data_IF_616977076766
#
_entry.id   IF_616977076766
#
_cell.length_a   1.000
_cell.length_b   1.000
_cell.length_c   1.000
_cell.angle_alpha   90.00
_cell.angle_beta   90.00
_cell.angle_gamma   90.00
#
_symmetry.space_group_name_H-M   'P 1'
#
loop_
_entity.id
_entity.type
_entity.pdbx_description
1 polymer ?
#
# COMPACT_ATOMS: atom_id res chain seq x y z
N UNK A 1 26.33 -2.55 2.59
CA UNK A 1 25.47 -1.60 2.84
C UNK A 1 24.79 -1.30 1.66
N UNK A 2 23.39 -1.36 1.72
CA UNK A 2 22.27 -1.23 0.45
C UNK A 2 21.85 0.22 -0.08
N UNK A 3 21.92 0.81 -1.02
CA UNK A 3 21.71 2.25 -1.00
C UNK A 3 20.96 2.45 -2.57
N UNK A 4 19.49 2.80 -2.24
CA UNK A 4 18.45 3.00 -3.37
C UNK A 4 18.35 4.63 -3.27
N UNK A 5 18.09 5.26 -4.57
CA UNK A 5 17.74 6.56 -5.22
C UNK A 5 16.27 6.14 -5.49
N UNK A 6 15.49 6.72 -4.59
CA UNK A 6 13.51 6.39 -4.72
C UNK A 6 13.17 6.79 -6.31
N UNK A 7 13.91 8.27 -6.92
CA UNK A 7 13.36 8.68 -8.18
C UNK A 7 13.98 7.81 -9.19
N UNK A 8 15.37 7.42 -8.84
CA UNK A 8 15.75 6.37 -10.14
C UNK A 8 15.09 5.16 -10.07
N UNK A 9 14.48 4.29 -9.41
CA UNK A 9 13.82 3.41 -9.11
C UNK A 9 12.12 3.31 -9.62
N UNK A 10 11.98 4.74 -9.50
CA UNK A 10 10.49 4.59 -9.83
C UNK A 10 10.14 3.75 -11.39
N UNK A 11 8.66 3.76 -11.14
CA UNK A 11 8.08 3.20 -12.77
C UNK A 11 6.71 3.94 -12.38
N UNK A 12 6.10 3.99 -13.68
CA UNK A 12 4.69 4.41 -13.49
C UNK A 12 3.99 3.56 -14.35
N UNK A 13 2.46 3.49 -14.37
CA UNK A 13 1.96 2.55 -15.26
C UNK A 13 0.59 3.22 -15.31
N UNK A 14 -0.29 3.74 -16.28
CA UNK A 14 -0.99 4.58 -16.21
C UNK A 14 -2.76 3.98 -15.93
N UNK A 15 -2.26 2.57 -16.27
CA UNK A 15 -3.34 1.21 -15.59
C UNK A 15 -3.41 0.51 -14.32
N UNK A 16 -2.73 1.62 -13.46
CA UNK A 16 -2.98 0.82 -11.88
C UNK A 16 -1.22 1.07 -11.21
N UNK A 17 -1.26 1.31 -10.15
CA UNK A 17 -0.18 1.97 -9.42
C UNK A 17 0.92 0.13 -9.45
N UNK A 18 1.96 1.88 -9.45
CA UNK A 18 3.17 0.17 -9.44
C UNK A 18 3.60 0.30 -8.12
N UNK A 19 3.76 -1.19 -7.14
CA UNK A 19 4.53 -1.19 -5.84
C UNK A 19 5.83 -2.25 -6.91
N UNK A 20 6.78 -1.71 -6.24
CA UNK A 20 8.25 -1.99 -6.62
C UNK A 20 9.14 -2.57 -5.43
N UNK A 21 9.34 -3.47 -5.40
CA UNK A 21 9.89 -4.02 -3.89
C UNK A 21 11.15 -4.18 -4.51
N UNK A 22 11.63 -3.29 -3.61
CA UNK A 22 13.54 -2.90 -3.45
C UNK A 22 14.24 -4.10 -3.13
N UNK A 23 13.94 -4.80 -1.75
CA UNK A 23 14.75 -5.81 -1.31
C UNK A 23 13.64 -6.20 0.19
N UNK A 24 14.06 -6.99 0.67
CA UNK A 24 13.22 -7.78 1.61
C UNK A 24 14.39 -7.45 3.21
N UNK A 25 13.19 -7.14 4.41
CA UNK A 25 14.09 -7.42 6.11
C UNK A 25 13.29 -8.86 6.49
N UNK A 26 14.15 -8.96 7.61
CA UNK A 26 13.70 -10.01 8.43
C UNK A 26 12.13 -10.02 8.33
N UNK A 27 11.34 -10.91 8.17
CA UNK A 27 9.61 -10.59 8.26
C UNK A 27 9.17 -9.72 7.36
N UNK A 28 9.67 -8.96 6.56
CA UNK A 28 8.89 -7.92 5.28
C UNK A 28 10.06 -7.56 4.54
N UNK A 29 9.43 -6.45 3.58
CA UNK A 29 9.70 -6.09 2.67
C UNK A 29 10.03 -4.80 2.53
N UNK A 30 10.58 -4.06 1.64
CA UNK A 30 10.48 -2.73 1.67
C UNK A 30 10.23 -2.19 0.13
N UNK A 31 9.88 -0.85 -0.19
CA UNK A 31 8.94 -0.89 -1.44
C UNK A 31 9.09 0.38 -1.79
N UNK A 32 8.68 0.78 -2.92
CA UNK A 32 8.64 2.17 -3.28
C UNK A 32 7.06 2.03 -4.23
N UNK A 33 6.30 3.06 -3.67
CA UNK A 33 4.84 2.75 -4.47
C UNK A 33 4.27 4.12 -5.63
N UNK A 34 4.43 3.80 -6.57
CA UNK A 34 4.72 5.37 -7.81
C UNK A 34 3.14 5.16 -8.04
N UNK A 35 2.98 6.25 -8.19
CA UNK A 35 0.97 6.38 -8.21
C UNK A 35 1.28 7.84 -9.49
N UNK A 36 0.12 7.45 -10.50
CA UNK A 36 -0.41 8.09 -11.31
C UNK A 36 -1.00 8.96 -10.82
N UNK A 37 -1.50 10.22 -11.66
CA UNK A 37 -2.93 10.99 -10.85
C UNK A 37 -3.96 10.12 -11.11
N UNK A 38 -4.81 10.20 -9.21
CA UNK A 38 -6.42 9.64 -9.46
C UNK A 38 -6.11 7.79 -9.06
N UNK A 39 -5.16 7.53 -9.67
CA UNK A 39 -4.75 6.21 -8.57
C UNK A 39 -5.61 5.87 -7.67
N UNK A 40 -6.36 4.73 -7.36
CA UNK A 40 -6.78 4.21 -5.84
C UNK A 40 -6.25 3.03 -5.31
N UNK A 41 -5.83 2.83 -4.52
CA UNK A 41 -6.03 1.59 -3.96
C UNK A 41 -6.84 1.17 -2.97
N UNK A 42 -7.90 0.07 -3.11
CA UNK A 42 -9.14 -0.05 -2.63
C UNK A 42 -8.83 -0.43 -0.98
N UNK A 43 -9.96 -0.18 -0.32
CA UNK A 43 -9.70 -0.55 0.93
C UNK A 43 -9.41 -2.06 1.20
N UNK A 44 -7.88 -1.98 2.24
CA UNK A 44 -7.73 -3.12 2.46
C UNK A 44 -6.89 -3.46 3.80
N UNK A 45 -6.38 -4.47 4.23
CA UNK A 45 -5.65 -4.00 5.35
C UNK A 45 -4.69 -5.82 5.58
N UNK A 46 -3.53 -5.63 6.01
CA UNK A 46 -2.51 -7.19 6.37
C UNK A 46 -3.15 -7.10 7.56
N UNK A 47 -3.00 -8.50 8.07
CA UNK A 47 -3.71 -8.49 9.19
C UNK A 47 -2.66 -9.04 9.98
N UNK A 48 -1.38 -9.38 9.91
CA UNK A 48 -0.51 -9.78 10.75
C UNK A 48 0.60 -8.66 10.53
N UNK A 49 0.82 -7.73 9.85
CA UNK A 49 1.63 -6.95 9.44
C UNK A 49 1.43 -5.68 9.63
N UNK A 50 2.57 -4.80 10.33
CA UNK A 50 2.99 -3.35 10.26
C UNK A 50 2.87 -2.84 9.03
N UNK A 51 2.56 -1.52 8.70
CA UNK A 51 2.59 -0.65 7.09
C UNK A 51 2.75 0.52 7.71
N UNK A 52 4.16 0.89 7.14
CA UNK A 52 4.85 2.34 7.53
C UNK A 52 5.29 3.16 5.94
N UNK A 53 4.44 4.21 5.68
CA UNK A 53 4.59 4.74 4.62
C UNK A 53 5.07 6.07 4.66
N UNK A 54 5.77 6.41 4.36
CA UNK A 54 6.33 8.12 4.13
C UNK A 54 6.18 8.58 2.45
N UNK A 55 5.70 9.66 2.66
CA UNK A 55 5.71 10.43 1.31
C UNK A 55 6.88 11.23 0.88
N UNK A 56 7.55 10.92 -0.16
CA UNK A 56 8.42 11.40 -1.00
C UNK A 56 8.60 12.44 -1.54
N UNK A 57 7.12 12.50 -2.69
CA UNK A 57 7.01 13.64 -3.54
C UNK A 57 5.51 13.58 -3.93
N UNK A 58 5.17 14.44 -4.15
CA UNK A 58 3.08 14.48 -4.69
C UNK A 58 2.72 14.20 -3.54
N UNK A 59 1.48 13.98 -3.49
CA UNK A 59 0.61 13.00 -2.33
C UNK A 59 -0.86 12.92 -2.83
N UNK A 60 -1.54 12.34 -2.11
CA UNK A 60 -3.20 12.59 -2.17
C UNK A 60 -3.93 12.65 -0.98
N UNK A 61 -5.05 11.32 -0.26
CA UNK A 61 -5.50 11.21 0.61
C UNK A 61 -5.34 10.09 1.31
N UNK A 62 -5.16 9.42 2.60
CA UNK A 62 -5.33 8.34 3.00
C UNK A 62 -6.18 7.87 4.12
N UNK A 63 -7.15 6.83 3.50
CA UNK A 63 -8.46 7.10 4.85
C UNK A 63 -8.46 5.79 5.48
N UNK A 64 -9.20 5.83 6.71
CA UNK A 64 -9.06 4.69 7.22
C UNK A 64 -10.59 4.50 7.64
N UNK A 65 -11.43 3.71 8.37
CA UNK A 65 -12.98 3.85 8.78
C UNK A 65 -12.82 5.19 10.22
N UNK A 66 -11.61 5.50 10.46
CA UNK A 66 -12.34 6.60 11.68
C UNK A 66 -12.10 7.78 10.70
N UNK A 67 -11.51 8.13 9.71
CA UNK A 67 -11.49 9.32 9.16
C UNK A 67 -10.73 9.37 8.01
N UNK A 68 -9.96 10.50 7.53
CA UNK A 68 -8.77 10.84 6.48
C UNK A 68 -7.75 11.53 6.85
N UNK A 69 -6.91 11.46 5.81
CA UNK A 69 -5.46 12.29 6.97
C UNK A 69 -5.11 13.14 4.53
N UNK A 70 -4.65 14.41 5.30
CA UNK A 70 -3.93 14.43 3.64
C UNK A 70 -2.67 14.06 4.21
N UNK A 71 -2.11 13.52 2.49
CA UNK A 71 -0.62 12.89 2.09
C UNK A 71 0.28 14.26 1.77
N UNK A 72 1.09 14.56 1.87
CA UNK A 72 1.98 15.76 1.82
C UNK A 72 3.41 15.11 1.34
N UNK A 73 4.62 15.59 0.97
CA UNK A 73 5.71 15.42 1.27
C UNK A 73 6.37 15.64 2.44
N UNK A 74 6.90 14.63 3.14
CA UNK A 74 7.00 14.64 4.56
C UNK A 74 6.17 13.89 5.43
N UNK A 75 4.74 13.26 4.96
CA UNK A 75 4.06 12.73 5.52
C UNK A 75 4.33 11.46 6.00
N UNK A 76 4.69 10.60 7.02
CA UNK A 76 4.70 9.49 7.52
C UNK A 76 3.72 8.82 8.55
N UNK A 77 3.46 7.07 7.72
CA UNK A 77 1.67 7.24 7.98
C UNK A 77 2.56 5.52 9.23
N UNK A 78 1.48 5.23 9.71
CA UNK A 78 1.91 4.18 10.65
C UNK A 78 0.32 3.61 10.21
N UNK A 79 0.61 2.10 9.99
CA UNK A 79 -1.09 1.06 10.20
C UNK A 79 -0.40 0.07 10.67
N UNK A 80 -1.14 0.35 12.10
CA UNK A 80 -1.04 -1.34 12.57
C UNK A 80 -1.49 -2.79 11.87
N UNK A 81 -1.38 -3.61 12.25
CA UNK A 81 -1.70 -4.92 11.89
C UNK A 81 -3.44 -4.83 11.90
N UNK A 82 -4.01 -5.01 10.63
CA UNK A 82 -5.59 -5.62 10.48
C UNK A 82 -6.39 -3.87 10.51
N UNK A 83 -5.28 -2.85 10.09
CA UNK A 83 -6.51 -1.54 10.24
C UNK A 83 -6.50 -1.63 8.45
N UNK A 84 -7.30 -1.61 8.51
CA UNK A 84 -8.22 -1.27 7.03
C UNK A 84 -8.42 0.08 6.85
N UNK A 85 -7.08 0.46 5.27
CA UNK A 85 -7.26 1.61 4.74
C UNK A 85 -7.26 1.56 3.35
N UNK A 86 -7.01 3.03 2.85
CA UNK A 86 -7.21 2.93 1.15
C UNK A 86 -6.53 4.26 0.80
N UNK A 87 -5.53 4.66 -0.16
CA UNK A 87 -4.79 5.19 -0.24
C UNK A 87 -5.83 6.11 -1.56
N UNK A 88 -5.90 7.21 -1.79
CA UNK A 88 -6.51 8.12 -3.41
C UNK A 88 -5.32 8.86 -3.83
N UNK A 89 -4.55 8.54 -4.62
CA UNK A 89 -3.62 10.04 -5.59
C UNK A 89 -4.36 11.27 -6.01
N UNK A 90 -3.76 12.57 -5.72
CA UNK A 90 -3.76 13.64 -5.75
C UNK A 90 -3.87 13.77 -7.24
N UNK A 91 -3.46 15.27 -7.83
CA UNK A 91 -2.89 15.13 -9.13
C UNK A 91 -1.95 15.77 -9.94
N UNK A 92 -0.81 14.80 -8.97
CA UNK A 92 0.68 14.76 -9.00
C UNK A 92 0.87 13.51 -9.17
N UNK A 93 2.07 13.08 -9.92
CA UNK A 93 2.71 11.71 -9.81
C UNK A 93 3.37 11.60 -8.28
N UNK A 94 3.12 10.79 -7.63
CA UNK A 94 3.17 10.21 -6.37
C UNK A 94 4.12 9.16 -5.88
N UNK A 95 5.42 9.33 -5.02
CA UNK A 95 6.52 8.11 -4.52
C UNK A 95 5.97 8.35 -3.36
N UNK A 96 5.53 7.19 -3.23
CA UNK A 96 5.27 6.55 -1.49
C UNK A 96 6.78 5.03 -0.85
N UNK A 97 7.72 5.87 0.28
CA UNK A 97 8.40 4.43 0.49
C UNK A 97 7.34 3.68 1.47
N UNK A 98 7.46 2.43 1.48
CA UNK A 98 6.98 1.57 2.06
C UNK A 98 7.85 0.71 2.64
N UNK A 99 7.63 0.24 4.12
CA UNK A 99 8.21 -0.90 4.57
C UNK A 99 6.83 -1.44 5.24
N UNK A 100 6.78 -2.90 4.82
CA UNK A 100 5.80 -3.87 5.78
C UNK A 100 6.73 -4.98 6.46
N UNK A 101 5.95 -5.45 7.64
CA UNK A 101 7.05 -6.21 8.41
C UNK A 101 6.04 -7.00 9.46
N UNK A 102 6.28 -8.43 9.73
CA UNK A 102 5.36 -8.98 10.53
C UNK A 102 5.09 -10.76 9.94
N UNK A 103 5.49 -10.73 8.25
CA UNK A 103 5.45 -12.25 7.87
C UNK A 103 3.62 -12.14 7.24
N UNK A 104 3.15 -10.96 7.13
CA UNK A 104 1.99 -10.95 6.04
C UNK A 104 2.41 -10.54 4.75
N UNK A 105 1.82 -11.97 4.18
CA UNK A 105 2.11 -11.32 2.12
C UNK A 105 1.23 -10.75 1.45
N UNK A 106 -0.12 -11.16 2.03
CA UNK A 106 -1.22 -10.73 1.17
C UNK A 106 -2.04 -9.82 2.01
N UNK A 107 -2.43 -8.98 1.23
CA UNK A 107 -3.60 -7.97 1.82
C UNK A 107 -4.92 -8.93 1.37
N UNK A 108 -6.14 -8.18 2.57
CA UNK A 108 -7.21 -8.35 2.68
C UNK A 108 -7.79 -7.30 2.38
N UNK A 109 -9.01 -7.15 1.64
CA UNK A 109 -10.04 -6.75 1.56
C UNK A 109 -11.28 -6.55 1.59
N UNK A 110 -11.74 -6.13 2.75
CA UNK A 110 -12.90 -5.91 3.39
C UNK A 110 -13.92 -5.18 2.83
N UNK A 111 -13.56 -3.62 1.94
CA UNK A 111 -14.72 -2.97 1.65
C UNK A 111 -14.21 -2.26 0.46
N UNK A 112 -14.85 -2.06 -0.56
CA UNK A 112 -14.73 -1.56 -1.65
C UNK A 112 -15.22 -0.03 -2.03
N UNK A 113 -14.87 0.97 -1.31
CA UNK A 113 -16.22 1.83 -1.90
C UNK A 113 -16.00 2.40 -3.07
N UNK A 114 -16.51 2.59 -3.86
CA UNK A 114 -16.13 3.47 -5.16
C UNK A 114 -15.40 2.51 -5.73
N UNK A 115 -15.18 1.47 -5.71
CA UNK A 115 -14.62 0.61 -6.59
C UNK A 115 -15.23 -1.13 -6.77
N UNK A 116 -16.96 -1.26 -7.49
CA UNK A 116 -17.25 -2.42 -7.07
C UNK A 116 -16.67 -3.34 -8.18
N UNK A 117 -15.92 -3.50 -9.24
CA UNK A 117 -15.32 -4.47 -10.10
C UNK A 117 -13.76 -4.55 -9.62
N UNK A 118 -13.66 -4.26 -8.17
CA UNK A 118 -12.39 -4.92 -7.60
C UNK A 118 -12.51 -6.36 -6.64
N UNK A 119 -11.87 -7.63 -7.00
CA UNK A 119 -11.47 -8.29 -5.95
C UNK A 119 -10.47 -9.23 -6.05
N UNK A 120 -10.07 -9.17 -5.05
CA UNK A 120 -8.86 -10.23 -4.38
C UNK A 120 -8.23 -11.37 -5.22
N UNK A 121 -6.94 -11.34 -5.44
CA UNK A 121 -6.21 -11.96 -5.93
C UNK A 121 -6.88 -13.14 -5.73
N UNK A 122 -6.20 -14.55 -7.00
CA UNK A 122 -6.32 -15.88 -6.61
C UNK A 122 -5.56 -16.47 -5.28
N UNK A 123 -4.27 -15.83 -5.14
CA UNK A 123 -3.22 -15.85 -4.31
C UNK A 123 -4.07 -15.23 -2.48
N UNK A 124 -4.68 -14.04 -2.76
CA UNK A 124 -5.01 -13.63 -1.75
C UNK A 124 -6.37 -14.45 -0.73
N UNK A 125 -7.35 -15.33 -1.93
CA UNK A 125 -8.72 -16.10 -1.41
C UNK A 125 -8.12 -17.20 -0.94
N UNK A 126 -6.80 -17.95 -1.79
CA UNK A 126 -5.98 -19.07 -0.80
C UNK A 126 -5.13 -18.80 0.32
N UNK A 127 -5.19 -17.61 1.05
CA UNK A 127 -4.45 -17.13 1.67
C UNK A 127 -5.68 -17.23 2.81
N UNK A 128 -6.57 -16.61 2.46
CA UNK A 128 -7.45 -16.33 3.34
C UNK A 128 -8.15 -17.73 3.91
N UNK A 129 -8.35 -18.69 2.81
CA UNK A 129 -9.08 -19.79 3.17
C UNK A 129 -8.51 -20.58 4.03
N UNK A 130 -6.72 -20.49 4.08
CA UNK A 130 -6.09 -21.27 4.95
C UNK A 130 -5.92 -20.30 6.08
N UNK A 131 -6.09 -19.08 6.39
CA UNK A 131 -6.49 -18.31 8.03
C UNK A 131 -7.72 -18.95 8.35
N UNK A 132 -8.94 -18.67 7.73
CA UNK A 132 -10.09 -18.87 7.86
C UNK A 132 -10.29 -20.93 8.38
N UNK A 133 -9.54 -21.65 7.86
CA UNK A 133 -9.42 -23.00 8.75
C UNK A 133 -9.22 -22.94 10.32
N UNK A 134 -8.18 -22.14 10.32
CA UNK A 134 -7.44 -22.09 11.72
C UNK A 134 -8.39 -22.06 12.73
#
# INVERSE_FOLDING_TARGET
MIVHDLREESEFDPSKHIEKILGTLEGGDYTVACWEPGQVSPYHCHPDATEIYFCFEGGGIMRTLDGEVPVTPGAFIVHPPAELHEYENGSERTLLFRVRYGGEKYSRATQRRGYPDWKQSPEEVEYFKSVAAE
#
